data_IF_056179903105
#
_entry.id   IF_056179903105
#
_cell.length_a   1.000
_cell.length_b   1.000
_cell.length_c   1.000
_cell.angle_alpha   90.00
_cell.angle_beta   90.00
_cell.angle_gamma   90.00
#
_symmetry.space_group_name_H-M   'P 1'
#
loop_
_entity.id
_entity.type
_entity.pdbx_description
1 polymer ?
#
# COMPACT_ATOMS: atom_id res chain seq x y z
N UNK A 1 -4.69 -11.97 -11.77
CA UNK A 1 -4.26 -13.46 -11.58
C UNK A 1 -5.24 -13.73 -10.45
N UNK A 2 -6.42 -14.46 -10.66
CA UNK A 2 -7.43 -14.77 -9.41
C UNK A 2 -7.35 -16.22 -9.21
N UNK A 3 -7.33 -17.06 -7.61
CA UNK A 3 -7.10 -18.25 -7.33
C UNK A 3 -8.25 -18.17 -6.03
N UNK A 4 -7.95 -19.66 -5.38
CA UNK A 4 -8.93 -19.97 -4.27
C UNK A 4 -8.68 -18.98 -3.14
N UNK A 5 -7.15 -18.29 -3.26
CA UNK A 5 -7.03 -17.80 -1.70
C UNK A 5 -7.06 -16.11 -2.11
N UNK A 6 -7.30 -15.73 -3.21
CA UNK A 6 -7.31 -14.49 -3.38
C UNK A 6 -7.28 -13.69 -5.02
N UNK A 7 -7.53 -12.68 -5.46
CA UNK A 7 -7.25 -11.74 -6.25
C UNK A 7 -5.97 -11.02 -6.54
N UNK A 8 -4.80 -10.95 -7.12
CA UNK A 8 -4.04 -10.36 -7.58
C UNK A 8 -4.37 -9.50 -9.00
N UNK A 9 -4.32 -8.38 -8.78
CA UNK A 9 -4.24 -7.35 -9.74
C UNK A 9 -3.60 -6.39 -9.99
N UNK A 10 -2.60 -6.28 -10.94
CA UNK A 10 -2.10 -5.14 -11.24
C UNK A 10 -2.49 -3.80 -12.06
N UNK A 11 -2.10 -2.88 -11.56
CA UNK A 11 -2.70 -1.65 -11.70
C UNK A 11 -1.72 -0.55 -12.77
N UNK A 12 -1.85 -0.70 -14.05
CA UNK A 12 -1.57 -0.17 -15.01
C UNK A 12 -1.27 1.06 -15.41
N UNK A 13 -2.52 1.52 -15.23
CA UNK A 13 -2.96 2.74 -15.39
C UNK A 13 -3.51 3.34 -14.08
N UNK A 14 -3.38 4.59 -13.83
CA UNK A 14 -3.68 5.27 -12.78
C UNK A 14 -5.37 5.34 -12.32
N UNK A 15 -6.33 4.37 -12.58
CA UNK A 15 -7.32 4.70 -12.08
C UNK A 15 -7.53 4.67 -10.85
N UNK A 16 -7.56 5.90 -10.26
CA UNK A 16 -7.61 5.89 -8.83
C UNK A 16 -9.18 5.46 -7.86
N UNK A 17 -10.08 4.96 -9.03
CA UNK A 17 -11.63 4.60 -8.90
C UNK A 17 -11.04 2.58 -8.21
N UNK A 18 -10.12 2.42 -8.08
CA UNK A 18 -9.90 1.39 -7.72
C UNK A 18 -9.41 1.49 -6.42
N UNK A 19 -9.15 2.30 -5.81
CA UNK A 19 -8.32 2.33 -4.35
C UNK A 19 -9.56 2.65 -3.23
N UNK A 20 -10.97 2.39 -4.01
CA UNK A 20 -12.26 2.91 -3.03
C UNK A 20 -11.70 2.27 -1.60
N UNK A 21 -12.34 2.51 -0.54
CA UNK A 21 -11.57 2.29 1.12
C UNK A 21 -11.87 0.73 1.33
N UNK A 22 -12.63 0.11 0.35
CA UNK A 22 -12.84 -0.99 0.89
C UNK A 22 -13.11 -2.36 -0.08
N UNK A 23 -12.33 -2.97 -0.70
CA UNK A 23 -12.11 -4.36 -1.54
C UNK A 23 -12.78 -5.38 -0.61
N UNK A 24 -13.62 -5.75 -0.80
CA UNK A 24 -14.47 -7.32 -0.08
C UNK A 24 -14.17 -8.59 -0.44
N UNK A 25 -13.41 -9.32 0.35
CA UNK A 25 -12.36 -10.13 0.56
C UNK A 25 -10.86 -10.45 0.24
N UNK A 26 -10.24 -11.06 -0.05
CA UNK A 26 -8.64 -11.39 -0.14
C UNK A 26 -8.14 -10.89 -1.31
N UNK A 27 -8.27 -9.78 -1.54
CA UNK A 27 -8.08 -8.88 -3.21
C UNK A 27 -6.51 -7.66 -2.26
N UNK A 28 -5.65 -8.05 -3.45
CA UNK A 28 -4.34 -7.21 -3.45
C UNK A 28 -4.03 -6.58 -4.65
N UNK A 29 -4.22 -5.09 -4.57
CA UNK A 29 -3.66 -4.25 -5.82
C UNK A 29 -2.36 -4.01 -5.30
N UNK A 30 -1.49 -4.03 -6.83
CA UNK A 30 -0.42 -3.24 -6.92
C UNK A 30 0.04 -2.48 -7.89
N UNK A 31 0.08 -1.45 -7.70
CA UNK A 31 0.99 -0.45 -8.25
C UNK A 31 2.02 -0.10 -8.68
N UNK A 32 2.57 -0.05 -9.65
CA UNK A 32 4.45 0.53 -9.71
C UNK A 32 4.31 1.42 -9.46
N UNK A 33 5.45 2.33 -8.54
CA UNK A 33 5.40 4.08 -8.04
C UNK A 33 7.60 4.36 -9.47
N UNK A 34 7.32 5.73 -9.57
CA UNK A 34 8.45 5.80 -10.12
C UNK A 34 9.67 5.95 -8.94
N UNK A 35 9.17 6.86 -7.82
CA UNK A 35 10.11 7.32 -6.79
C UNK A 35 9.14 7.24 -4.99
N UNK A 36 9.60 7.49 -4.15
CA UNK A 36 9.52 7.19 -3.31
C UNK A 36 8.07 8.27 -2.90
N UNK A 37 8.29 9.50 -3.17
CA UNK A 37 7.71 10.55 -3.62
C UNK A 37 6.29 10.44 -3.88
N UNK A 38 6.49 9.67 -5.06
CA UNK A 38 5.10 9.04 -5.59
C UNK A 38 4.21 8.11 -5.16
N UNK A 39 5.10 7.33 -4.11
CA UNK A 39 4.53 6.36 -3.33
C UNK A 39 3.61 7.20 -2.21
N UNK A 40 4.22 7.84 -1.75
CA UNK A 40 3.96 8.76 -0.54
C UNK A 40 2.56 9.66 -0.82
N UNK A 41 2.24 10.25 -2.03
CA UNK A 41 1.95 10.94 -2.93
C UNK A 41 0.37 10.08 -3.47
N UNK A 42 0.81 8.75 -3.68
CA UNK A 42 -0.63 7.74 -3.84
C UNK A 42 -1.27 7.33 -2.59
N UNK A 43 -0.33 7.29 -1.27
CA UNK A 43 -0.85 6.45 -0.10
C UNK A 43 -1.56 7.60 0.50
N UNK A 44 -1.13 8.93 0.35
CA UNK A 44 -2.22 9.78 0.66
C UNK A 44 -3.34 10.44 0.46
N UNK A 45 -3.38 9.77 -1.11
CA UNK A 45 -4.90 10.10 -1.52
C UNK A 45 -5.89 8.94 -1.26
N UNK A 46 -5.88 8.21 -0.30
CA UNK A 46 -6.60 7.07 0.09
C UNK A 46 -7.28 7.59 1.16
N UNK A 47 -8.37 7.92 1.30
CA UNK A 47 -9.37 8.65 2.27
C UNK A 47 -9.05 8.05 3.92
N UNK A 48 -8.56 7.07 3.92
CA UNK A 48 -8.51 6.04 5.25
C UNK A 48 -7.94 4.92 4.91
N UNK A 49 -6.22 5.16 5.10
CA UNK A 49 -5.44 3.73 5.52
C UNK A 49 -5.78 3.50 6.81
N UNK A 50 -5.80 2.56 7.66
CA UNK A 50 -5.84 2.09 8.67
C UNK A 50 -3.96 1.65 9.17
N UNK A 51 -3.56 1.04 8.43
CA UNK A 51 -2.21 0.76 8.67
C UNK A 51 -1.20 0.72 7.11
N UNK A 52 0.23 1.08 7.20
CA UNK A 52 0.97 0.70 6.41
C UNK A 52 2.43 0.23 7.12
N UNK A 53 2.50 -0.70 5.83
CA UNK A 53 3.88 -1.90 6.13
C UNK A 53 4.80 -1.13 4.70
N UNK A 54 5.65 -0.63 5.43
CA UNK A 54 7.28 -0.48 4.70
C UNK A 54 8.20 -0.87 4.26
N UNK A 55 8.79 -1.62 3.76
CA UNK A 55 9.61 -2.39 3.23
C UNK A 55 10.77 -2.17 2.76
N UNK A 56 11.59 -1.15 2.78
CA UNK A 56 13.05 -0.92 2.29
C UNK A 56 14.03 -1.20 3.60
N UNK A 57 15.39 -0.14 3.10
CA UNK A 57 16.69 0.29 3.35
C UNK A 57 16.15 1.22 4.87
N UNK A 58 16.72 1.50 5.78
CA UNK A 58 16.81 1.97 7.02
C UNK A 58 16.27 3.76 7.11
N UNK A 59 17.23 4.05 6.15
CA UNK A 59 16.91 5.58 5.38
C UNK A 59 15.41 5.78 4.95
N UNK A 60 15.45 5.13 3.85
CA UNK A 60 14.09 5.16 3.11
C UNK A 60 12.84 4.66 3.63
N UNK A 61 12.91 3.67 4.90
CA UNK A 61 11.67 3.18 5.21
C UNK A 61 11.20 4.44 6.24
N UNK A 62 12.51 5.10 7.15
CA UNK A 62 11.88 6.16 8.35
C UNK A 62 11.53 7.49 7.03
N UNK A 63 11.52 7.78 5.70
CA UNK A 63 11.67 8.81 5.12
C UNK A 63 9.94 8.59 4.87
N UNK A 64 9.63 7.52 4.36
CA UNK A 64 8.30 7.04 3.66
C UNK A 64 7.60 7.15 5.25
N UNK A 65 7.42 6.52 6.42
CA UNK A 65 6.82 6.24 7.48
C UNK A 65 6.69 7.84 7.95
N UNK A 66 7.65 9.06 8.09
CA UNK A 66 7.47 10.78 7.87
C UNK A 66 6.00 11.26 7.55
N UNK A 67 5.92 10.39 6.08
CA UNK A 67 5.08 11.54 5.19
C UNK A 67 3.44 10.80 4.54
N UNK A 68 3.54 9.04 5.12
CA UNK A 68 2.60 8.42 4.78
C UNK A 68 1.31 8.64 6.05
N UNK A 69 0.15 9.42 5.31
CA UNK A 69 -0.68 9.37 6.74
C UNK A 69 -1.73 8.20 7.29
N UNK A 70 -0.98 7.77 7.94
CA UNK A 70 -2.27 6.09 8.60
C UNK A 70 -1.30 6.15 10.32
N UNK A 71 -2.52 5.67 10.94
CA UNK A 71 -2.51 5.85 12.33
C UNK A 71 -1.33 4.56 12.97
N UNK A 72 -1.28 3.47 11.67
CA UNK A 72 0.17 3.09 12.36
C UNK A 72 0.50 2.45 11.12
N UNK A 73 1.98 2.61 11.33
CA UNK A 73 3.15 2.33 10.52
C UNK A 73 4.46 1.33 10.89
N UNK A 74 4.63 0.15 10.52
CA UNK A 74 5.40 -0.78 10.21
C UNK A 74 6.41 -0.69 9.53
N UNK A 75 7.89 -0.91 9.49
CA UNK A 75 8.93 -1.15 9.08
C UNK A 75 9.61 -2.61 8.83
N UNK A 76 9.77 -2.94 7.88
CA UNK A 76 10.72 -4.19 7.87
C UNK A 76 9.77 -5.26 8.76
N UNK A 77 8.82 -5.45 8.81
CA UNK A 77 7.61 -5.89 9.89
C UNK A 77 6.67 -6.70 9.13
N UNK A 78 6.60 -8.18 9.45
CA UNK A 78 6.04 -9.02 8.70
C UNK A 78 4.60 -9.47 9.29
N UNK A 79 3.34 -9.02 9.17
CA UNK A 79 1.94 -9.29 9.83
C UNK A 79 2.27 -11.31 10.44
N UNK A 80 2.08 -11.48 11.47
CA UNK A 80 2.19 -12.98 11.98
C UNK A 80 1.04 -13.36 11.62
N UNK A 81 -0.44 -13.06 11.24
CA UNK A 81 -1.28 -13.22 10.77
C UNK A 81 -2.13 -12.30 9.87
N UNK A 82 -2.01 -13.24 8.85
CA UNK A 82 -3.32 -12.75 7.01
C UNK A 82 -4.15 -13.16 7.29
#
# INVERSE_FOLDING_TARGET
MSGSNGTIAEITDRIFDLFSPRQMGSSSLVNGVRSLDNAIDLANRIDTLLTSYIFASPSAGKYVSQFVAAPTIFVNHVPIKL
#
